data_IF_017435982110
#
_entry.id   IF_017435982110
#
_cell.length_a   1.000
_cell.length_b   1.000
_cell.length_c   1.000
_cell.angle_alpha   90.00
_cell.angle_beta   90.00
_cell.angle_gamma   90.00
#
_symmetry.space_group_name_H-M   'P 1'
#
loop_
_entity.id
_entity.type
_entity.pdbx_description
1 polymer ?
#
# COMPACT_ATOMS: atom_id res chain seq x y z
N UNK A 1 -39.10 55.29 39.08
CA UNK A 1 -38.10 54.75 39.66
C UNK A 1 -38.35 53.18 40.25
N UNK A 2 -37.88 52.31 39.79
CA UNK A 2 -37.77 50.65 40.25
C UNK A 2 -37.24 49.81 39.02
N UNK A 3 -35.64 49.23 39.65
CA UNK A 3 -34.67 48.49 38.70
C UNK A 3 -35.45 47.26 38.30
N UNK A 4 -35.29 46.60 36.73
CA UNK A 4 -35.25 45.31 36.71
C UNK A 4 -33.82 45.07 36.08
N UNK A 5 -33.34 44.73 36.73
CA UNK A 5 -31.93 44.24 36.24
C UNK A 5 -31.81 42.97 35.70
N UNK A 6 -31.81 42.51 34.02
CA UNK A 6 -31.83 41.56 33.49
C UNK A 6 -30.58 40.93 33.54
N UNK A 7 -30.07 39.80 34.15
CA UNK A 7 -28.98 39.05 34.38
C UNK A 7 -28.27 38.64 32.96
N UNK A 8 -26.93 38.31 33.39
CA UNK A 8 -25.81 38.16 32.52
C UNK A 8 -25.67 36.40 33.47
N UNK A 9 -26.28 35.62 32.23
CA UNK A 9 -26.24 34.33 32.40
C UNK A 9 -24.33 33.72 31.53
N UNK A 10 -23.54 33.56 32.29
CA UNK A 10 -22.18 32.90 31.67
C UNK A 10 -22.73 31.70 32.16
N UNK A 11 -22.68 30.95 30.72
CA UNK A 11 -22.36 29.87 30.70
C UNK A 11 -21.61 29.11 30.49
N UNK A 12 -20.27 29.52 30.59
CA UNK A 12 -18.92 28.37 30.94
C UNK A 12 -19.42 26.91 30.73
N UNK A 13 -19.04 26.88 29.30
CA UNK A 13 -18.92 25.01 29.30
C UNK A 13 -18.01 24.28 29.49
N UNK A 14 -17.45 24.01 30.51
CA UNK A 14 -16.55 23.66 30.90
C UNK A 14 -16.41 22.29 30.10
N UNK A 15 -15.76 22.45 29.07
CA UNK A 15 -14.50 21.51 27.91
C UNK A 15 -13.76 20.98 28.90
N UNK A 16 -14.22 19.77 30.12
CA UNK A 16 -13.36 18.79 30.09
C UNK A 16 -13.32 18.25 29.60
N UNK A 17 -12.01 17.56 28.58
CA UNK A 17 -10.96 16.60 28.64
C UNK A 17 -12.08 15.07 28.26
N UNK A 18 -11.67 14.94 26.37
CA UNK A 18 -10.68 13.62 26.56
C UNK A 18 -9.98 13.89 25.55
N UNK A 19 -8.45 14.10 26.01
CA UNK A 19 -7.34 14.13 25.57
C UNK A 19 -7.67 13.17 25.23
N UNK A 20 -6.97 12.19 23.99
CA UNK A 20 -6.59 11.04 23.69
C UNK A 20 -6.03 10.14 24.65
N UNK A 21 -6.35 9.83 25.57
CA UNK A 21 -5.51 8.33 26.31
C UNK A 21 -5.92 7.23 25.45
N UNK A 22 -5.41 6.92 24.16
CA UNK A 22 -5.10 5.91 23.82
C UNK A 22 -4.24 5.29 22.72
N UNK A 23 -2.88 6.21 23.05
CA UNK A 23 -1.80 5.79 22.21
C UNK A 23 -0.88 5.00 23.64
N UNK A 24 -0.64 5.05 24.69
CA UNK A 24 -0.33 4.57 25.54
C UNK A 24 -0.85 2.71 25.74
N UNK A 25 -1.61 2.48 24.87
CA UNK A 25 -1.97 1.26 25.19
C UNK A 25 -1.67 0.05 24.52
N UNK A 26 -0.77 0.22 23.41
CA UNK A 26 -0.25 -0.62 23.00
C UNK A 26 1.48 -1.29 23.11
N UNK A 27 1.95 -0.19 23.58
CA UNK A 27 3.37 0.12 23.87
C UNK A 27 3.45 -1.30 24.78
N UNK A 28 3.94 -2.21 23.99
CA UNK A 28 4.90 -3.16 25.35
C UNK A 28 5.55 -2.80 26.25
N UNK A 29 5.64 -2.88 27.32
CA UNK A 29 7.07 -2.63 28.37
C UNK A 29 7.66 -3.10 28.45
N UNK A 30 8.85 -2.42 28.01
CA UNK A 30 10.13 -2.95 27.04
C UNK A 30 11.11 -3.16 28.13
N UNK A 31 10.60 -2.57 29.25
CA UNK A 31 11.33 -3.02 30.82
C UNK A 31 11.53 -4.88 30.88
N UNK A 32 10.36 -5.67 30.42
CA UNK A 32 10.13 -7.03 30.37
C UNK A 32 11.26 -7.53 29.29
N UNK A 33 11.50 -7.06 28.58
CA UNK A 33 11.90 -7.35 27.06
C UNK A 33 13.08 -7.96 26.80
N UNK A 34 13.34 -8.87 26.84
CA UNK A 34 14.30 -9.79 26.80
C UNK A 34 15.42 -10.38 26.01
N UNK A 35 15.81 -9.63 25.15
CA UNK A 35 16.27 -10.10 23.68
C UNK A 35 15.30 -9.89 22.64
N UNK A 36 14.96 -8.74 21.89
CA UNK A 36 14.07 -8.09 20.99
C UNK A 36 14.73 -7.06 20.39
N UNK A 37 14.92 -7.47 18.91
CA UNK A 37 14.76 -6.19 18.41
C UNK A 37 14.04 -6.28 17.01
N UNK A 38 13.24 -5.09 16.44
CA UNK A 38 12.48 -4.93 15.55
C UNK A 38 13.02 -4.09 14.38
N UNK A 39 12.91 -3.71 13.17
CA UNK A 39 12.53 -3.24 11.43
C UNK A 39 11.81 -2.17 11.79
N UNK A 40 11.34 -1.38 12.51
CA UNK A 40 10.42 -0.48 12.11
C UNK A 40 10.30 0.20 11.22
N UNK A 41 9.52 -0.22 10.00
CA UNK A 41 9.40 0.63 9.06
C UNK A 41 9.23 2.33 8.79
N UNK A 42 9.65 2.87 8.10
CA UNK A 42 9.26 4.36 8.28
C UNK A 42 8.60 4.77 6.81
N UNK A 43 9.35 4.10 5.79
CA UNK A 43 8.60 4.02 4.48
C UNK A 43 8.66 2.96 3.58
N UNK A 44 7.76 2.72 2.70
CA UNK A 44 7.47 1.90 1.80
C UNK A 44 7.32 2.10 0.44
N UNK A 45 7.73 2.18 -0.63
CA UNK A 45 7.54 1.88 -2.09
C UNK A 45 7.52 0.91 -2.49
N UNK A 46 5.91 0.27 -2.81
CA UNK A 46 5.80 -0.93 -3.50
C UNK A 46 4.80 -0.70 -4.28
N UNK A 47 5.29 0.12 -5.72
CA UNK A 47 4.69 0.33 -7.08
C UNK A 47 3.62 -0.86 -7.74
N UNK A 48 2.95 -0.78 -8.26
CA UNK A 48 2.42 -2.00 -9.52
C UNK A 48 3.93 -2.53 -10.64
N UNK A 49 4.20 -3.39 -10.57
CA UNK A 49 5.08 -4.17 -11.08
C UNK A 49 4.46 -4.08 -12.82
N UNK A 50 5.35 -3.34 -13.93
CA UNK A 50 4.90 -3.91 -15.26
C UNK A 50 5.45 -4.94 -15.58
N UNK A 51 4.28 -5.74 -16.42
CA UNK A 51 4.70 -7.25 -16.59
C UNK A 51 5.60 -7.26 -18.12
N UNK A 52 5.56 -5.93 -18.79
CA UNK A 52 6.49 -5.96 -19.98
C UNK A 52 7.30 -5.35 -19.79
N UNK A 53 7.66 -4.37 -18.75
CA UNK A 53 8.80 -3.63 -18.09
C UNK A 53 9.19 -4.00 -16.77
N UNK A 54 9.59 -4.98 -16.38
CA UNK A 54 9.31 -5.18 -14.95
C UNK A 54 10.77 -4.94 -13.73
N UNK A 55 11.89 -4.79 -15.01
CA UNK A 55 13.26 -4.14 -14.44
C UNK A 55 13.31 -2.82 -14.27
N UNK A 56 11.98 -2.07 -14.31
CA UNK A 56 12.22 -0.86 -13.98
C UNK A 56 11.51 -0.36 -13.16
N UNK A 57 10.91 -1.56 -12.22
CA UNK A 57 10.48 -1.60 -11.04
C UNK A 57 11.16 -2.07 -10.15
N UNK A 58 11.19 -1.63 -8.79
CA UNK A 58 11.61 -1.94 -7.76
C UNK A 58 10.21 -2.00 -6.47
N UNK A 59 10.95 -2.95 -5.61
CA UNK A 59 10.27 -2.47 -4.07
C UNK A 59 11.36 -2.15 -3.20
N UNK A 60 11.04 -0.83 -2.89
CA UNK A 60 11.74 -0.14 -1.93
C UNK A 60 11.35 0.15 -0.26
N UNK A 61 12.30 0.06 0.69
CA UNK A 61 11.76 -0.12 1.88
C UNK A 61 12.83 0.61 2.90
N UNK A 62 12.45 2.05 3.63
CA UNK A 62 13.14 2.45 4.45
C UNK A 62 13.41 1.78 6.09
N UNK A 63 13.42 1.39 6.71
CA UNK A 63 13.22 1.12 7.87
C UNK A 63 14.73 1.11 9.21
N UNK A 64 14.06 1.49 9.97
CA UNK A 64 14.72 1.81 11.40
C UNK A 64 15.02 0.44 13.06
N UNK A 65 16.40 0.39 12.93
CA UNK A 65 16.81 -0.82 13.72
C UNK A 65 16.15 -0.63 14.98
N UNK A 66 15.51 -0.63 16.77
CA UNK A 66 15.49 -0.90 17.02
C UNK A 66 15.25 -2.03 18.36
N UNK A 67 16.69 -2.35 18.93
CA UNK A 67 16.40 -3.18 19.68
C UNK A 67 16.10 -3.01 21.39
N UNK A 68 15.56 -1.79 21.81
CA UNK A 68 15.30 -1.73 23.04
C UNK A 68 15.83 -1.27 24.26
N UNK A 69 17.41 -1.53 23.85
CA UNK A 69 18.96 -1.19 24.64
C UNK A 69 19.63 -0.80 23.82
N UNK A 70 20.15 0.21 24.19
CA UNK A 70 21.21 1.09 23.35
C UNK A 70 22.45 -0.04 22.88
N UNK A 71 22.04 -1.35 23.26
CA UNK A 71 23.40 -2.22 23.05
C UNK A 71 23.96 -2.66 21.61
N UNK A 72 23.04 -2.28 20.41
CA UNK A 72 23.25 -2.13 19.34
C UNK A 72 23.56 -3.57 18.42
N UNK A 73 22.68 -4.24 18.86
CA UNK A 73 22.71 -6.52 18.53
C UNK A 73 22.50 -6.16 17.33
N UNK A 74 22.40 -5.29 15.79
CA UNK A 74 22.59 -5.76 15.10
C UNK A 74 23.68 -6.27 14.20
N UNK A 75 23.43 -7.29 13.90
CA UNK A 75 24.42 -8.23 12.70
C UNK A 75 23.94 -7.72 11.43
N UNK A 76 22.95 -8.43 10.90
CA UNK A 76 22.91 -7.57 9.21
C UNK A 76 21.43 -8.17 9.13
N UNK A 77 20.80 -7.55 7.88
CA UNK A 77 19.55 -7.80 7.40
C UNK A 77 19.15 -8.47 5.96
N UNK A 78 18.99 -10.05 6.09
CA UNK A 78 19.14 -10.58 4.97
C UNK A 78 17.41 -10.75 4.01
N UNK A 79 17.67 -10.19 2.82
CA UNK A 79 16.63 -10.07 2.21
C UNK A 79 16.31 -10.64 1.00
N UNK A 80 15.06 -11.63 1.23
CA UNK A 80 14.38 -12.60 -0.23
C UNK A 80 13.74 -12.19 -0.52
N UNK A 81 13.36 -12.46 -1.87
CA UNK A 81 12.23 -12.48 -2.90
C UNK A 81 11.34 -14.22 -3.17
N UNK A 82 10.59 -14.00 -3.06
CA UNK A 82 9.49 -14.61 -3.86
C UNK A 82 8.32 -14.54 -4.66
N UNK A 83 7.78 -15.00 -5.18
CA UNK A 83 7.05 -14.68 -6.46
C UNK A 83 5.60 -15.65 -6.11
N UNK A 84 4.67 -15.47 -6.04
CA UNK A 84 3.77 -15.88 -6.35
C UNK A 84 2.55 -15.87 -7.40
N UNK A 85 2.72 -16.72 -7.81
CA UNK A 85 1.32 -17.32 -9.47
C UNK A 85 0.00 -16.97 -8.70
N UNK A 86 -0.64 -16.50 -9.32
CA UNK A 86 -2.28 -16.16 -8.46
C UNK A 86 -3.22 -16.07 -9.75
N UNK A 87 -2.50 -16.35 -11.34
CA UNK A 87 -3.17 -16.24 -12.47
C UNK A 87 -2.65 -17.94 -13.23
N UNK A 88 -3.55 -18.63 -13.36
CA UNK A 88 -3.13 -20.18 -13.38
C UNK A 88 -3.16 -19.76 -14.98
N UNK A 89 -2.05 -20.34 -15.71
CA UNK A 89 -1.86 -19.98 -17.13
C UNK A 89 -2.27 -21.15 -17.62
N UNK A 90 -2.80 -22.08 -18.48
CA UNK A 90 -2.99 -23.25 -18.54
C UNK A 90 -3.96 -23.94 -17.40
N UNK A 91 -4.72 -23.43 -16.77
CA UNK A 91 -4.70 -24.15 -15.81
C UNK A 91 -3.55 -24.66 -14.34
N UNK A 92 -2.28 -24.59 -14.54
CA UNK A 92 -1.48 -24.25 -14.49
C UNK A 92 -0.63 -23.28 -12.62
N UNK A 93 -0.87 -23.71 -12.02
CA UNK A 93 0.01 -22.55 -10.85
C UNK A 93 1.15 -23.30 -10.82
N UNK A 94 1.97 -21.80 -11.16
CA UNK A 94 3.93 -21.82 -11.10
C UNK A 94 4.13 -21.60 -9.27
N UNK A 95 4.88 -23.06 -9.20
CA UNK A 95 5.76 -22.33 -7.79
C UNK A 95 7.56 -22.61 -8.07
N UNK A 96 7.49 -21.78 -7.51
CA UNK A 96 9.03 -20.78 -7.82
C UNK A 96 9.98 -20.90 -5.92
N UNK A 97 10.79 -21.35 -5.48
CA UNK A 97 11.38 -21.49 -4.34
C UNK A 97 11.80 -19.91 -3.49
N UNK A 98 11.16 -19.32 -2.40
CA UNK A 98 12.35 -18.18 -2.35
C UNK A 98 13.34 -18.12 -2.57
N UNK A 99 13.77 -16.96 -2.73
CA UNK A 99 15.64 -16.76 -3.22
C UNK A 99 16.09 -15.66 -1.91
N UNK A 100 17.06 -15.59 -1.50
CA UNK A 100 17.96 -14.65 -0.54
C UNK A 100 18.84 -13.77 -2.30
N UNK A 101 18.39 -12.27 -2.31
CA UNK A 101 18.76 -11.80 -3.25
C UNK A 101 20.42 -10.73 -2.49
N UNK A 102 19.88 -10.12 -1.36
CA UNK A 102 21.28 -9.34 -0.73
C UNK A 102 21.10 -10.13 0.95
N UNK A 103 22.36 -9.47 1.49
CA UNK A 103 22.27 -9.19 3.06
C UNK A 103 22.91 -7.63 2.96
N UNK A 104 22.25 -7.07 3.56
CA UNK A 104 22.78 -5.96 4.40
C UNK A 104 23.67 -5.60 5.92
N UNK A 105 24.56 -5.39 5.84
CA UNK A 105 25.46 -5.61 6.72
C UNK A 105 25.02 -4.03 7.76
N UNK A 106 25.42 -4.39 9.20
CA UNK A 106 24.88 -3.48 10.27
C UNK A 106 25.82 -1.94 10.14
N UNK A 107 27.15 -2.45 9.34
CA UNK A 107 27.70 -1.14 8.67
C UNK A 107 27.26 -0.68 7.54
N UNK A 108 26.37 -0.74 6.69
CA UNK A 108 25.46 0.17 5.79
C UNK A 108 24.46 0.73 6.15
N UNK A 109 24.08 0.68 7.60
CA UNK A 109 22.94 1.43 8.32
C UNK A 109 24.03 2.61 8.70
N UNK A 110 22.92 4.26 8.56
CA UNK A 110 23.26 5.52 9.13
C UNK A 110 22.41 5.69 10.28
N UNK A 111 23.35 6.57 11.17
CA UNK A 111 22.65 7.49 12.33
C UNK A 111 21.58 8.37 11.90
N UNK A 112 20.14 8.84 11.60
CA UNK A 112 19.56 9.50 11.28
C UNK A 112 18.64 9.92 12.99
N UNK A 113 18.66 10.75 13.13
CA UNK A 113 17.94 11.66 14.34
C UNK A 113 17.99 10.57 15.49
N UNK A 114 18.94 9.58 15.79
CA UNK A 114 19.62 9.34 16.96
C UNK A 114 19.40 7.59 17.10
N UNK A 115 19.08 7.09 15.57
CA UNK A 115 18.06 5.73 15.13
C UNK A 115 19.49 5.57 13.92
N UNK A 116 19.43 3.81 13.96
CA UNK A 116 19.83 3.59 12.84
C UNK A 116 18.88 2.88 11.76
N UNK A 117 19.40 3.73 10.73
CA UNK A 117 18.56 3.26 9.51
C UNK A 117 18.87 3.05 8.19
N UNK A 118 18.35 2.41 7.56
CA UNK A 118 19.01 1.92 6.09
C UNK A 118 17.13 1.95 5.32
N UNK A 119 17.82 2.35 3.28
CA UNK A 119 17.03 1.85 2.28
C UNK A 119 16.88 0.45 2.19
N UNK A 120 16.30 -0.29 1.61
CA UNK A 120 16.30 -1.74 1.52
C UNK A 120 16.35 -1.30 0.13
N UNK A 121 16.52 -1.74 -0.94
CA UNK A 121 15.91 -1.80 -2.67
C UNK A 121 16.09 -3.37 -3.20
N UNK A 122 15.19 -3.68 -3.89
CA UNK A 122 14.88 -4.69 -5.01
C UNK A 122 14.83 -4.50 -5.92
N UNK A 123 15.41 -4.48 -7.28
CA UNK A 123 14.93 -4.76 -8.84
C UNK A 123 14.21 -5.49 -8.96
N UNK A 124 13.43 -5.47 -9.79
CA UNK A 124 12.15 -6.56 -9.95
C UNK A 124 13.16 -7.67 -10.87
N UNK A 125 13.99 -7.02 -11.94
CA UNK A 125 14.88 -7.65 -12.86
C UNK A 125 15.69 -8.59 -12.57
N UNK A 126 16.32 -8.22 -11.36
CA UNK A 126 17.43 -8.85 -10.70
C UNK A 126 16.76 -9.78 -9.71
N UNK A 127 15.28 -9.78 -9.12
CA UNK A 127 14.66 -10.89 -8.40
C UNK A 127 14.35 -11.67 -9.26
N UNK A 128 13.32 -11.65 -10.79
CA UNK A 128 13.34 -12.66 -11.93
C UNK A 128 14.72 -13.56 -11.96
N UNK A 129 15.58 -12.58 -12.20
CA UNK A 129 16.75 -13.41 -12.23
C UNK A 129 17.42 -14.20 -11.55
N UNK A 130 16.82 -14.59 -10.46
CA UNK A 130 17.85 -15.29 -8.80
C UNK A 130 16.57 -15.83 -8.42
N UNK A 131 15.21 -15.77 -8.88
CA UNK A 131 14.02 -16.74 -8.98
C UNK A 131 14.20 -17.98 -10.03
N UNK A 132 15.10 -17.23 -11.41
CA UNK A 132 14.89 -18.35 -12.74
C UNK A 132 13.19 -18.48 -13.24
N UNK A 133 12.94 -16.56 -13.04
CA UNK A 133 11.69 -16.49 -13.45
C UNK A 133 11.49 -15.69 -14.76
N UNK A 134 11.13 -15.88 -16.17
CA UNK A 134 11.11 -15.64 -17.58
C UNK A 134 10.00 -14.73 -17.10
N UNK A 135 9.92 -13.20 -18.42
CA UNK A 135 9.27 -12.15 -18.21
C UNK A 135 8.03 -12.62 -18.81
N UNK A 136 7.94 -13.77 -19.29
CA UNK A 136 6.98 -13.90 -20.18
C UNK A 136 5.38 -14.71 -19.52
N UNK A 137 6.38 -15.02 -17.69
CA UNK A 137 5.10 -15.64 -16.62
C UNK A 137 4.58 -15.01 -16.03
N UNK A 138 4.88 -13.34 -16.34
CA UNK A 138 4.55 -12.43 -15.57
C UNK A 138 2.59 -12.45 -15.87
N UNK A 139 2.01 -12.00 -14.97
CA UNK A 139 0.65 -11.82 -15.57
C UNK A 139 -0.02 -11.03 -13.72
N UNK A 140 -1.27 -10.53 -14.68
CA UNK A 140 -1.85 -9.62 -14.08
C UNK A 140 -2.45 -10.36 -12.75
N UNK A 141 -2.31 -9.20 -11.62
CA UNK A 141 -2.15 -10.16 -10.34
C UNK A 141 -1.53 -10.68 -9.78
N UNK A 142 -0.66 -11.61 -10.33
CA UNK A 142 0.77 -12.39 -9.54
C UNK A 142 1.49 -11.29 -8.58
N UNK A 143 2.12 -12.01 -7.77
CA UNK A 143 2.68 -11.19 -6.45
C UNK A 143 4.06 -11.58 -6.29
N UNK A 144 4.81 -10.42 -6.26
CA UNK A 144 6.18 -10.52 -5.97
C UNK A 144 6.16 -10.13 -4.22
N UNK A 145 6.71 -10.57 -3.23
CA UNK A 145 6.82 -11.11 -1.81
C UNK A 145 8.22 -10.91 -1.43
N UNK A 146 8.66 -9.36 -1.07
CA UNK A 146 9.80 -9.18 -0.51
C UNK A 146 9.51 -9.80 1.33
N UNK A 147 10.70 -9.80 1.53
CA UNK A 147 10.81 -10.79 2.90
C UNK A 147 12.05 -10.48 3.43
N UNK A 148 12.19 -9.31 4.96
CA UNK A 148 13.15 -9.52 5.26
C UNK A 148 13.55 -10.38 6.86
N UNK A 149 14.58 -10.65 7.19
CA UNK A 149 15.05 -11.40 8.24
C UNK A 149 16.50 -10.42 8.92
N UNK A 150 16.29 -10.00 9.92
CA UNK A 150 16.72 -9.41 11.21
C UNK A 150 17.55 -10.11 11.74
N UNK A 151 19.02 -10.65 11.93
CA UNK A 151 20.45 -11.28 12.18
C UNK A 151 20.54 -10.45 13.54
N UNK A 152 20.76 -10.68 14.45
CA UNK A 152 21.42 -10.03 15.90
C UNK A 152 22.42 -10.72 16.01
N UNK A 153 23.65 -9.71 16.36
CA UNK A 153 25.04 -10.61 17.56
C UNK A 153 24.66 -11.57 18.17
N UNK A 154 23.67 -11.73 19.04
CA UNK A 154 23.68 -12.84 19.84
C UNK A 154 22.49 -14.08 19.23
N UNK A 155 22.75 -14.17 17.48
CA UNK A 155 22.88 -15.32 17.40
C UNK A 155 20.85 -15.49 17.12
N UNK A 156 20.31 -14.41 17.69
CA UNK A 156 18.63 -14.66 17.28
C UNK A 156 18.46 -14.05 15.80
N UNK A 157 17.18 -14.76 15.31
CA UNK A 157 16.49 -14.22 13.47
C UNK A 157 15.01 -13.85 14.05
N UNK A 158 15.10 -12.47 13.59
CA UNK A 158 13.59 -11.98 13.52
C UNK A 158 13.13 -11.79 12.22
N UNK A 159 12.00 -12.32 11.94
CA UNK A 159 11.22 -12.66 10.60
C UNK A 159 9.83 -12.03 10.40
N UNK A 160 8.86 -12.27 10.06
CA UNK A 160 7.52 -12.26 9.45
C UNK A 160 6.51 -13.54 9.70
N UNK A 161 7.63 -14.44 10.03
CA UNK A 161 6.77 -15.68 10.39
C UNK A 161 7.23 -16.09 11.90
N UNK A 162 7.94 -15.53 12.53
CA UNK A 162 8.68 -14.99 13.89
C UNK A 162 7.82 -14.35 15.16
N UNK A 163 7.19 -13.38 14.44
CA UNK A 163 6.86 -11.92 15.03
C UNK A 163 5.39 -11.98 15.46
N UNK A 164 5.01 -11.75 16.33
CA UNK A 164 3.47 -11.36 17.06
C UNK A 164 2.84 -10.49 16.13
N UNK A 165 1.74 -10.13 16.01
CA UNK A 165 0.94 -9.20 14.82
C UNK A 165 0.63 -7.80 15.50
N UNK A 166 1.20 -7.46 16.75
CA UNK A 166 1.59 -6.37 17.26
C UNK A 166 2.52 -5.78 16.99
N UNK A 167 4.13 -6.63 16.51
CA UNK A 167 4.84 -5.78 16.43
C UNK A 167 4.87 -5.92 14.61
N UNK A 168 4.21 -6.71 14.14
CA UNK A 168 3.82 -6.65 13.05
C UNK A 168 3.27 -5.24 12.13
N UNK A 169 2.55 -5.21 12.99
CA UNK A 169 0.77 -3.98 12.52
C UNK A 169 0.82 -3.03 13.46
N UNK A 170 1.14 -3.07 14.23
CA UNK A 170 0.89 -1.81 15.67
C UNK A 170 1.17 -0.41 15.33
N UNK A 171 0.57 0.44 15.33
CA UNK A 171 1.67 1.87 14.90
C UNK A 171 3.03 2.34 16.12
N UNK A 172 3.10 1.35 17.10
CA UNK A 172 4.27 1.98 17.76
C UNK A 172 5.58 0.62 17.17
N UNK A 173 5.39 -0.37 16.90
CA UNK A 173 6.52 -1.50 16.19
C UNK A 173 6.43 -0.99 14.60
N UNK A 174 5.30 -1.38 13.81
CA UNK A 174 5.52 -1.39 12.34
C UNK A 174 6.04 -2.08 11.75
N UNK A 175 6.58 -3.38 12.42
CA UNK A 175 7.58 -3.94 11.89
C UNK A 175 6.81 -5.57 11.14
N UNK A 176 6.58 -5.64 9.79
CA UNK A 176 5.45 -6.34 9.18
C UNK A 176 7.17 -7.34 8.65
N UNK A 177 8.26 -7.32 7.92
CA UNK A 177 9.53 -7.83 7.70
C UNK A 177 8.92 -8.50 6.45
N UNK A 178 7.83 -7.75 5.73
CA UNK A 178 7.23 -8.41 4.30
C UNK A 178 6.59 -7.55 3.58
N UNK A 179 6.81 -7.50 2.41
CA UNK A 179 6.25 -6.04 1.74
C UNK A 179 5.83 -6.77 0.19
N UNK A 180 4.52 -6.73 -0.50
CA UNK A 180 4.39 -6.74 -1.80
C UNK A 180 4.20 -5.76 -2.56
N UNK A 181 4.50 -6.42 -4.29
CA UNK A 181 4.25 -5.71 -5.17
C UNK A 181 3.54 -6.01 -6.08
N UNK A 182 2.17 -5.94 -6.46
CA UNK A 182 1.43 -6.97 -7.71
C UNK A 182 1.99 -6.26 -9.17
N UNK A 183 1.71 -7.59 -9.64
CA UNK A 183 1.91 -7.02 -11.27
C UNK A 183 0.87 -6.80 -11.82
N UNK A 184 1.17 -5.66 -12.84
CA UNK A 184 0.06 -5.25 -13.54
C UNK A 184 0.53 -5.29 -14.99
N UNK A 185 -0.72 -5.37 -15.92
CA UNK A 185 -0.66 -5.85 -16.84
C UNK A 185 -0.67 -3.98 -17.85
N UNK A 186 0.34 -3.53 -18.60
CA UNK A 186 0.40 -2.21 -19.16
C UNK A 186 -0.88 -1.84 -20.04
N UNK A 187 -1.00 -0.64 -20.54
CA UNK A 187 -2.86 -0.83 -21.64
C UNK A 187 -2.19 -0.66 -23.06
N UNK A 188 -2.86 -1.62 -23.54
CA UNK A 188 -2.78 -1.87 -24.73
C UNK A 188 -2.66 -0.65 -25.83
N UNK A 189 -2.41 -0.95 -27.12
CA UNK A 189 -2.40 0.38 -28.09
C UNK A 189 -3.73 0.66 -29.24
N UNK A 190 -4.76 -0.32 -28.19
CA UNK A 190 -6.00 -0.28 -29.57
C UNK A 190 -6.89 0.10 -28.24
N UNK A 191 -6.77 0.69 -27.05
CA UNK A 191 -7.26 1.54 -25.63
C UNK A 191 -6.50 2.78 -24.95
N UNK A 192 -5.78 2.99 -25.97
CA UNK A 192 -5.33 4.07 -26.06
C UNK A 192 -6.22 5.57 -26.07
N UNK A 193 -6.38 6.51 -25.68
CA UNK A 193 -7.37 7.45 -25.53
C UNK A 193 -7.88 8.10 -24.30
N UNK A 194 -9.11 8.69 -24.87
CA UNK A 194 -9.85 9.55 -23.53
C UNK A 194 -11.13 7.82 -22.98
N UNK A 195 -10.64 7.54 -21.55
CA UNK A 195 -12.07 7.19 -20.51
C UNK A 195 -12.21 8.04 -20.21
N UNK A 196 -14.01 7.31 -20.08
CA UNK A 196 -14.68 8.23 -19.17
C UNK A 196 -15.19 7.59 -17.87
N UNK A 197 -14.99 8.54 -16.89
CA UNK A 197 -16.03 7.76 -15.43
C UNK A 197 -17.27 8.73 -15.27
N UNK A 198 -18.70 8.28 -15.09
CA UNK A 198 -19.66 8.84 -14.82
C UNK A 198 -20.16 7.52 -13.29
N UNK A 199 -20.09 8.82 -12.46
CA UNK A 199 -20.36 9.27 -11.13
C UNK A 199 -21.35 9.38 -10.76
N UNK A 200 -21.72 8.33 -9.52
CA UNK A 200 -23.48 9.06 -8.95
C UNK A 200 -23.57 8.63 -7.60
N UNK A 201 -24.23 9.63 -7.09
CA UNK A 201 -24.47 9.52 -5.59
C UNK A 201 -26.07 9.25 -5.28
N UNK A 202 -26.46 8.57 -4.25
CA UNK A 202 -27.83 8.44 -4.11
C UNK A 202 -28.58 9.58 -3.08
N UNK A 203 -28.05 10.23 -2.44
CA UNK A 203 -28.44 10.71 -1.37
C UNK A 203 -28.26 12.27 -2.28
N UNK A 204 -27.43 12.82 -2.86
CA UNK A 204 -27.50 13.96 -3.38
C UNK A 204 -26.18 15.09 -3.35
N UNK A 205 -25.42 15.04 -1.63
CA UNK A 205 -24.00 15.39 -1.44
C UNK A 205 -22.95 15.33 -2.09
N UNK A 206 -22.79 13.99 -2.48
CA UNK A 206 -21.42 13.26 -2.70
C UNK A 206 -21.07 12.49 -2.63
N UNK A 207 -19.55 12.51 -2.81
CA UNK A 207 -19.30 10.99 -2.07
C UNK A 207 -18.17 10.99 -0.81
N UNK A 208 -18.34 12.27 0.03
CA UNK A 208 -18.35 11.74 1.27
C UNK A 208 -17.02 11.81 1.75
N UNK A 209 -16.24 11.63 0.87
CA UNK A 209 -14.41 11.41 0.69
C UNK A 209 -14.28 10.54 0.09
N UNK A 210 -15.23 9.96 -0.34
CA UNK A 210 -14.96 8.37 -1.67
C UNK A 210 -14.48 8.74 -2.62
N UNK A 211 -13.48 8.22 -3.44
CA UNK A 211 -13.00 8.61 -4.70
C UNK A 211 -12.57 7.53 -5.69
N UNK A 212 -12.29 7.69 -6.99
CA UNK A 212 -11.74 7.20 -7.80
C UNK A 212 -10.47 7.25 -8.04
N UNK A 213 -9.08 6.88 -7.23
CA UNK A 213 -7.81 7.05 -7.81
C UNK A 213 -7.74 6.37 -9.39
N UNK A 214 -6.99 7.06 -10.20
CA UNK A 214 -6.48 6.64 -11.51
C UNK A 214 -5.14 7.05 -11.58
N UNK A 215 -4.45 6.10 -11.49
CA UNK A 215 -2.79 5.95 -11.86
C UNK A 215 -2.87 5.65 -13.61
N UNK A 216 -2.11 6.90 -14.16
CA UNK A 216 -1.95 7.13 -15.52
C UNK A 216 -0.07 7.70 -16.28
N UNK A 217 -0.13 6.28 -16.57
CA UNK A 217 1.75 6.03 -16.04
C UNK A 217 2.56 6.64 -14.93
N UNK A 218 2.04 6.09 -13.63
CA UNK A 218 2.48 6.15 -12.66
C UNK A 218 1.92 8.00 -11.49
N UNK A 219 1.37 8.58 -12.68
CA UNK A 219 0.45 9.85 -12.07
C UNK A 219 -0.77 9.48 -11.33
N UNK A 220 -0.61 9.30 -10.38
CA UNK A 220 -2.51 9.52 -9.52
C UNK A 220 -2.89 10.50 -9.35
N UNK A 221 -4.13 10.70 -10.04
CA UNK A 221 -5.15 11.78 -9.55
C UNK A 221 -6.30 11.01 -8.87
N UNK A 222 -6.86 11.76 -8.28
CA UNK A 222 -8.14 11.57 -7.75
C UNK A 222 -9.52 12.21 -7.86
N UNK A 223 -10.38 11.17 -8.26
CA UNK A 223 -11.63 11.71 -9.05
C UNK A 223 -12.85 11.52 -7.88
N UNK A 224 -13.63 12.56 -7.50
CA UNK A 224 -15.14 12.35 -6.55
C UNK A 224 -16.02 13.22 -7.25
N UNK A 225 -17.25 13.47 -6.34
CA UNK A 225 -18.46 14.67 -6.88
C UNK A 225 -18.63 14.89 -5.70
N UNK A 226 -19.08 16.30 -5.89
CA UNK A 226 -19.52 17.26 -4.89
C UNK A 226 -21.15 17.35 -4.82
N UNK A 227 -22.10 16.43 -5.83
CA UNK A 227 -23.28 16.51 -6.27
C UNK A 227 -23.59 15.21 -6.37
N UNK A 228 -24.74 14.96 -6.89
CA UNK A 228 -25.58 13.34 -7.03
C UNK A 228 -25.18 12.98 -8.40
N UNK A 229 -24.24 13.52 -9.07
CA UNK A 229 -23.87 13.00 -10.08
C UNK A 229 -22.45 13.92 -10.94
N UNK A 230 -21.42 13.57 -11.74
CA UNK A 230 -20.66 13.47 -12.34
C UNK A 230 -20.17 12.90 -13.44
N UNK A 231 -19.14 13.47 -14.11
CA UNK A 231 -18.68 12.61 -15.31
C UNK A 231 -17.38 13.54 -15.53
N UNK A 232 -16.09 12.49 -15.66
CA UNK A 232 -14.58 12.53 -15.67
C UNK A 232 -14.24 12.38 -16.94
N UNK A 233 -13.25 13.08 -17.93
CA UNK A 233 -12.62 12.25 -19.06
C UNK A 233 -11.47 12.34 -18.78
N UNK A 234 -10.85 10.91 -19.41
CA UNK A 234 -9.55 10.91 -18.11
C UNK A 234 -8.54 10.16 -19.65
N UNK A 235 -7.56 11.44 -20.06
CA UNK A 235 -6.61 10.69 -20.87
C UNK A 235 -5.87 10.08 -20.51
N UNK A 236 -5.61 8.41 -21.33
CA UNK A 236 -4.75 7.32 -21.13
C UNK A 236 -3.33 7.83 -20.74
N UNK A 237 -2.81 6.90 -20.20
CA UNK A 237 -1.00 7.03 -20.93
C UNK A 237 -1.01 6.45 -22.05
N UNK A 238 0.39 7.05 -22.36
CA UNK A 238 0.99 6.02 -23.79
C UNK A 238 0.74 4.66 -23.69
N UNK A 239 0.26 3.87 -24.92
CA UNK A 239 0.75 2.23 -24.50
C UNK A 239 1.75 1.58 -23.89
N UNK A 240 1.52 0.74 -23.22
CA UNK A 240 2.96 -0.25 -22.88
C UNK A 240 2.99 1.04 -21.36
N UNK A 241 2.32 1.95 -20.74
CA UNK A 241 2.49 2.03 -19.75
C UNK A 241 1.04 1.46 -18.96
N UNK A 242 1.47 1.78 -17.38
CA UNK A 242 0.69 1.21 -16.20
C UNK A 242 -0.79 2.50 -16.72
N UNK A 243 -1.55 1.96 -16.56
CA UNK A 243 -3.28 2.41 -16.29
C UNK A 243 -3.87 1.95 -15.47
N UNK A 244 -4.36 1.99 -14.11
CA UNK A 244 -4.97 1.54 -12.99
C UNK A 244 -6.06 2.13 -12.45
N UNK A 245 -6.91 2.00 -11.76
CA UNK A 245 -8.01 2.18 -11.38
C UNK A 245 -8.30 1.93 -9.84
N UNK A 246 -8.57 2.64 -8.96
CA UNK A 246 -8.63 1.92 -7.39
C UNK A 246 -10.09 2.85 -7.10
N UNK A 247 -11.20 1.87 -6.51
CA UNK A 247 -12.16 2.99 -5.28
C UNK A 247 -11.08 3.23 -3.99
N UNK A 248 -11.45 4.20 -3.43
CA UNK A 248 -11.10 4.44 -1.74
C UNK A 248 -12.23 4.80 -1.37
N UNK A 249 -12.65 3.91 -0.29
CA UNK A 249 -13.87 4.01 0.69
C UNK A 249 -13.60 5.52 1.16
N UNK A 250 -15.16 5.65 1.51
CA UNK A 250 -15.94 7.60 2.23
C UNK A 250 -16.25 6.72 3.04
N UNK A 251 -17.15 8.14 3.96
CA UNK A 251 -18.46 7.65 4.44
C UNK A 251 -19.36 7.74 3.59
N UNK A 252 -19.97 6.53 3.84
CA UNK A 252 -21.52 6.75 3.40
C UNK A 252 -21.40 5.46 1.59
N UNK A 253 -20.49 4.75 1.77
CA UNK A 253 -20.00 4.52 0.06
C UNK A 253 -21.73 3.44 -0.14
N UNK A 254 -22.23 3.27 0.51
CA UNK A 254 -23.85 2.64 0.09
C UNK A 254 -24.72 3.52 -0.64
N UNK A 255 -24.41 4.62 -0.96
CA UNK A 255 -24.71 5.91 -1.86
C UNK A 255 -24.52 5.93 -3.35
N UNK A 256 -22.62 5.39 -3.43
CA UNK A 256 -22.01 5.31 -4.27
C UNK A 256 -22.45 4.56 -5.11
N UNK A 257 -22.09 4.88 -6.83
CA UNK A 257 -22.11 3.85 -8.07
C UNK A 257 -21.31 5.05 -9.23
N UNK A 258 -20.85 4.04 -9.67
CA UNK A 258 -20.17 4.73 -11.27
C UNK A 258 -19.50 3.73 -11.74
N UNK A 259 -19.32 3.89 -13.62
CA UNK A 259 -19.10 3.56 -14.66
C UNK A 259 -18.24 4.12 -15.05
N UNK A 260 -17.61 3.06 -15.73
CA UNK A 260 -16.09 3.10 -16.57
C UNK A 260 -16.35 2.68 -17.68
N UNK A 261 -15.86 3.59 -18.58
CA UNK A 261 -16.31 3.75 -20.25
C UNK A 261 -14.77 3.51 -21.06
N UNK A 262 -14.22 2.98 -21.86
CA UNK A 262 -13.49 2.75 -22.82
C UNK A 262 -13.72 3.66 -23.88
N UNK A 263 -12.42 4.28 -24.42
CA UNK A 263 -12.31 4.90 -26.22
C UNK A 263 -13.05 4.33 -27.28
N UNK A 264 -13.47 3.00 -27.26
CA UNK A 264 -14.19 2.50 -28.00
C UNK A 264 -15.65 2.34 -27.65
N UNK A 265 -15.97 3.20 -26.73
CA UNK A 265 -17.48 3.02 -25.75
C UNK A 265 -18.15 2.25 -25.30
N UNK A 266 -17.04 1.36 -24.83
CA UNK A 266 -17.70 -0.17 -24.19
C UNK A 266 -17.58 0.28 -22.90
N UNK A 267 -18.36 -0.02 -21.28
CA UNK A 267 -18.79 -0.60 -20.06
C UNK A 267 -17.79 -0.95 -19.87
N UNK A 268 -16.66 -0.84 -19.24
CA UNK A 268 -15.52 -1.65 -18.70
C UNK A 268 -15.64 -1.98 -17.19
N UNK A 269 -16.26 -1.39 -16.61
CA UNK A 269 -16.39 -0.75 -15.06
C UNK A 269 -18.05 -0.66 -14.78
N UNK A 270 -18.40 -1.11 -13.78
CA UNK A 270 -20.00 -1.08 -13.23
C UNK A 270 -20.24 -1.48 -12.03
N UNK A 271 -19.72 -0.79 -10.92
CA UNK A 271 -20.01 -0.78 -9.60
C UNK A 271 -20.90 0.06 -8.55
N UNK A 272 -21.41 -0.72 -7.71
CA UNK A 272 -22.30 0.15 -6.78
C UNK A 272 -23.75 -0.80 -6.68
N UNK A 273 -24.73 -0.15 -5.56
CA UNK A 273 -24.03 0.64 -4.35
C UNK A 273 -23.06 -0.27 -3.61
N UNK A 274 -22.18 0.69 -2.72
CA UNK A 274 -21.70 -0.09 -1.92
C UNK A 274 -20.24 -0.68 -2.52
N UNK A 275 -19.36 0.32 -3.51
CA UNK A 275 -18.18 -0.79 -4.30
C UNK A 275 -17.40 -0.75 -3.13
N UNK A 276 -16.58 -1.79 -3.91
CA UNK A 276 -15.53 -3.19 -2.53
C UNK A 276 -13.94 -1.85 -2.94
N UNK A 277 -13.83 -1.43 -1.57
CA UNK A 277 -12.38 -0.27 -1.64
C UNK A 277 -11.16 -1.55 -2.21
N UNK A 278 -10.10 -0.79 -2.67
CA UNK A 278 -9.22 -1.47 -3.76
C UNK A 278 -9.02 -1.19 -5.30
N UNK A 279 -8.25 -2.32 -6.04
CA UNK A 279 -8.39 -1.76 -7.04
C UNK A 279 -9.45 -2.29 -7.56
N UNK A 280 -9.71 -1.29 -9.17
CA UNK A 280 -11.11 -1.93 -9.93
C UNK A 280 -10.66 -2.99 -10.94
N UNK A 281 -11.80 -3.87 -10.94
CA UNK A 281 -11.28 -5.03 -11.94
C UNK A 281 -12.25 -4.53 -13.18
N UNK A 282 -11.44 -4.41 -14.71
CA UNK A 282 -11.65 -4.18 -16.03
C UNK A 282 -12.66 -5.24 -16.57
N UNK A 283 -13.54 -4.91 -17.86
CA UNK A 283 -14.01 -6.38 -18.16
C UNK A 283 -12.93 -6.73 -19.34
N UNK A 284 -12.44 -5.74 -20.26
CA UNK A 284 -10.94 -6.07 -20.61
C UNK A 284 -10.01 -6.18 -19.83
N UNK A 285 -9.49 -7.50 -20.20
CA UNK A 285 -7.93 -7.88 -19.84
C UNK A 285 -6.88 -7.25 -20.37
N UNK A 286 -5.79 -6.68 -19.43
CA UNK A 286 -4.80 -5.73 -20.19
C UNK A 286 -3.73 -7.07 -20.96
N UNK A 287 -4.03 -7.30 -20.45
CA UNK A 287 -2.71 -9.07 -20.32
C UNK A 287 -3.32 -9.58 -22.03
N UNK A 288 -4.05 -9.65 -22.34
CA UNK A 288 -4.27 -10.18 -23.28
C UNK A 288 -3.82 -9.95 -24.47
#
# INVERSE_FOLDING_TARGET
MKKIISSLIISTLIFTTISCENEDLDRLDTAKITGAAILRTLESDTPPINSLSPSNNAITVKVEFDDFKLDDTMSSVDVYMEFIDTSPIDNEILTFPEVQISTIDASEFTLENGSLVTTISVNIGDALNALNIEESVLYGGDIFLLRLALNTTNGEIFTSSNVGTKIQASSAFKSPFRYSAAVACPLPANLSGDWIIDMQDSYGDGWNGASISVSSGGVVTDYTIDASDGQFIITSPPAGELFTFTFNSGSYDEEVTYQITDPEGNVQANHGPTPKAGGIDLIVDFCE
#
